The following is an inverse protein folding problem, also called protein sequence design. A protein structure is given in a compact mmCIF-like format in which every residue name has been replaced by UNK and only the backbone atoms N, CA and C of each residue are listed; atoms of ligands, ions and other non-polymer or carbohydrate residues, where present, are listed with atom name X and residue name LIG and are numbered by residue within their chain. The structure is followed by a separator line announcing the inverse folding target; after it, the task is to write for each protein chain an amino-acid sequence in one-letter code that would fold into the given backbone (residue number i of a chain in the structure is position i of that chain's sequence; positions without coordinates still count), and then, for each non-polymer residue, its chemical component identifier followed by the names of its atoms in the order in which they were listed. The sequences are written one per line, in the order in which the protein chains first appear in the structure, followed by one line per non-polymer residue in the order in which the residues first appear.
data_IF_553246104712
#
_entry.id   IF_553246104712
#
_cell.length_a   1.000
_cell.length_b   1.000
_cell.length_c   1.000
_cell.angle_alpha   90.00
_cell.angle_beta   90.00
_cell.angle_gamma   90.00
#
_symmetry.space_group_name_H-M   'P 1'
#
loop_
_entity.id
_entity.type
_entity.pdbx_description
1 polymer ?
#
# COMPACT_ATOMS: atom_id res chain seq x y z
N UNK A 1 27.41 -53.04 1.44
CA UNK A 1 27.69 -52.77 2.70
C UNK A 1 28.11 -51.18 3.32
N UNK A 2 28.03 -50.13 2.85
CA UNK A 2 28.52 -48.80 3.13
C UNK A 2 28.68 -48.46 4.65
N UNK A 3 29.45 -49.43 5.42
CA UNK A 3 29.92 -48.30 6.00
C UNK A 3 29.95 -47.15 6.30
N UNK A 4 28.38 -45.76 6.87
CA UNK A 4 29.15 -44.60 6.78
C UNK A 4 30.11 -44.62 7.57
N UNK A 5 31.06 -43.47 7.58
CA UNK A 5 31.94 -43.15 8.31
C UNK A 5 31.20 -42.06 9.61
N UNK A 6 30.81 -42.79 10.72
CA UNK A 6 30.26 -42.24 11.41
C UNK A 6 31.40 -41.99 13.07
N UNK A 7 32.69 -42.14 12.79
CA UNK A 7 33.35 -42.16 13.89
C UNK A 7 34.27 -40.97 13.60
N UNK A 8 33.51 -39.95 13.63
CA UNK A 8 34.28 -38.93 14.02
C UNK A 8 33.36 -37.71 15.04
N UNK A 9 32.54 -38.42 15.56
CA UNK A 9 31.51 -37.61 16.85
C UNK A 9 31.84 -37.89 17.89
N UNK A 10 31.97 -37.74 19.11
CA UNK A 10 32.34 -38.14 20.16
C UNK A 10 30.93 -38.45 20.40
N UNK A 11 29.68 -37.82 20.40
CA UNK A 11 28.36 -38.47 20.47
C UNK A 11 27.26 -38.43 19.17
N UNK A 12 26.60 -39.71 19.04
CA UNK A 12 25.60 -39.68 18.11
C UNK A 12 24.42 -38.70 18.53
N UNK A 13 24.15 -37.42 17.30
CA UNK A 13 23.16 -36.93 17.62
C UNK A 13 21.61 -37.33 17.32
N UNK A 14 20.84 -37.65 17.43
CA UNK A 14 19.42 -38.17 17.28
C UNK A 14 18.90 -37.73 15.67
N UNK A 15 19.15 -38.35 14.84
CA UNK A 15 19.04 -38.23 13.40
C UNK A 15 17.31 -37.51 13.41
N UNK A 16 16.46 -38.04 13.74
CA UNK A 16 15.31 -37.12 13.20
C UNK A 16 14.92 -35.90 14.03
N UNK A 17 14.24 -35.15 13.02
CA UNK A 17 14.15 -33.59 13.55
C UNK A 17 13.58 -33.33 14.49
N UNK A 18 12.53 -34.06 15.28
CA UNK A 18 11.55 -33.75 16.12
C UNK A 18 12.22 -34.03 17.42
N UNK A 19 13.20 -35.21 17.97
CA UNK A 19 13.69 -35.59 18.36
C UNK A 19 15.29 -34.53 18.93
N UNK A 20 15.52 -34.50 17.50
CA UNK A 20 16.84 -33.27 17.37
C UNK A 20 15.97 -31.91 18.48
N UNK A 21 15.05 -31.33 18.00
CA UNK A 21 14.12 -30.05 18.33
C UNK A 21 13.91 -30.46 20.56
N UNK A 22 13.55 -31.64 20.44
CA UNK A 22 13.33 -31.68 21.87
C UNK A 22 14.30 -31.85 22.43
N UNK A 23 15.95 -32.28 22.12
CA UNK A 23 17.59 -32.14 22.42
C UNK A 23 17.52 -31.03 23.09
N UNK A 24 17.02 -30.22 22.06
CA UNK A 24 18.12 -28.71 21.95
C UNK A 24 17.52 -27.98 22.81
N UNK A 25 16.01 -27.94 23.45
CA UNK A 25 14.91 -27.49 24.02
C UNK A 25 14.94 -27.71 25.75
N UNK A 26 16.05 -28.92 25.68
CA UNK A 26 15.52 -29.77 27.19
C UNK A 26 17.07 -29.40 27.95
N UNK A 27 17.45 -28.31 28.39
CA UNK A 27 18.86 -28.31 29.37
C UNK A 27 19.25 -29.35 29.91
N UNK A 28 18.73 -30.34 30.64
CA UNK A 28 19.48 -31.30 31.30
C UNK A 28 19.89 -32.60 30.31
N UNK A 29 19.06 -32.55 29.27
CA UNK A 29 19.77 -33.00 28.00
C UNK A 29 21.29 -32.78 27.35
N UNK A 30 21.47 -31.69 27.70
CA UNK A 30 22.26 -30.75 26.85
C UNK A 30 23.39 -30.81 28.21
N UNK A 31 23.34 -30.75 29.27
CA UNK A 31 24.15 -31.18 30.67
C UNK A 31 24.36 -32.01 30.16
N UNK A 32 23.63 -33.29 30.49
CA UNK A 32 24.06 -35.02 30.02
C UNK A 32 25.28 -34.72 29.23
N UNK A 33 24.50 -34.49 27.68
CA UNK A 33 25.74 -34.42 26.65
C UNK A 33 26.97 -33.97 26.26
N UNK A 34 26.92 -32.92 27.48
CA UNK A 34 28.00 -32.16 27.79
C UNK A 34 29.21 -32.94 28.10
N UNK A 35 28.36 -33.75 29.80
CA UNK A 35 28.85 -34.44 30.71
C UNK A 35 29.50 -35.78 29.83
N UNK A 36 29.07 -36.25 29.03
CA UNK A 36 29.64 -37.68 28.41
C UNK A 36 30.61 -37.47 27.62
N UNK A 37 30.51 -36.28 26.88
CA UNK A 37 31.63 -35.72 25.93
C UNK A 37 33.19 -35.30 26.93
N UNK A 38 32.83 -34.94 27.80
CA UNK A 38 33.81 -34.41 29.28
C UNK A 38 34.24 -35.58 29.62
N UNK A 39 33.34 -36.85 29.90
CA UNK A 39 34.00 -38.05 30.54
C UNK A 39 34.87 -38.91 29.09
N UNK A 40 34.29 -39.08 28.18
CA UNK A 40 34.62 -39.51 26.86
C UNK A 40 36.25 -38.43 26.45
N UNK A 41 36.39 -37.14 26.84
CA UNK A 41 37.54 -36.49 26.41
C UNK A 41 38.74 -37.27 27.70
N UNK A 42 38.34 -36.91 28.79
CA UNK A 42 39.22 -37.39 29.93
C UNK A 42 39.83 -38.59 29.70
N UNK A 43 39.29 -39.74 29.56
CA UNK A 43 39.36 -40.69 29.14
C UNK A 43 40.73 -41.21 28.71
N UNK A 44 41.41 -40.19 27.60
CA UNK A 44 42.45 -40.69 26.94
C UNK A 44 43.61 -40.29 27.74
N UNK A 45 44.21 -41.85 28.35
CA UNK A 45 45.29 -41.85 29.22
C UNK A 45 46.66 -42.17 27.82
N UNK A 46 47.22 -41.02 27.96
CA UNK A 46 48.71 -41.13 26.65
C UNK A 46 50.00 -40.56 27.37
N UNK A 47 51.01 -41.11 27.31
CA UNK A 47 52.08 -41.13 27.55
C UNK A 47 53.07 -39.73 26.81
N UNK A 48 52.96 -38.95 27.91
CA UNK A 48 53.32 -37.20 27.33
C UNK A 48 54.64 -37.52 26.77
N UNK A 49 55.29 -38.16 27.28
CA UNK A 49 56.85 -37.96 26.94
C UNK A 49 57.20 -38.87 25.39
N UNK A 50 55.95 -39.51 24.89
CA UNK A 50 56.28 -40.71 23.28
C UNK A 50 55.42 -39.24 22.79
N UNK A 51 55.94 -39.55 21.62
CA UNK A 51 55.68 -38.73 20.34
C UNK A 51 53.97 -39.34 19.35
N UNK A 52 54.13 -40.50 20.12
CA UNK A 52 52.43 -41.38 20.01
C UNK A 52 51.29 -40.60 20.94
N UNK A 53 51.70 -40.80 22.36
CA UNK A 53 50.86 -40.40 23.46
C UNK A 53 50.26 -38.93 22.99
N UNK A 54 51.42 -37.88 23.10
CA UNK A 54 50.61 -36.79 22.71
C UNK A 54 49.93 -36.43 21.53
N UNK A 55 50.18 -37.01 20.51
CA UNK A 55 48.92 -37.13 19.34
C UNK A 55 47.66 -37.50 19.23
N UNK A 56 47.70 -38.89 20.58
CA UNK A 56 46.32 -39.52 21.10
C UNK A 56 45.52 -38.06 21.84
N UNK A 57 46.20 -37.12 22.66
CA UNK A 57 45.44 -35.48 23.27
C UNK A 57 45.38 -34.69 21.74
N UNK A 58 45.77 -34.30 21.12
CA UNK A 58 45.78 -33.62 19.54
C UNK A 58 44.87 -33.90 18.60
N UNK A 59 44.83 -35.08 18.64
CA UNK A 59 43.65 -36.37 17.86
C UNK A 59 42.08 -35.34 18.88
N UNK A 60 42.42 -36.60 20.32
CA UNK A 60 41.05 -35.76 21.07
C UNK A 60 40.21 -34.55 20.92
N UNK A 61 41.28 -33.71 20.84
CA UNK A 61 41.15 -31.97 21.52
C UNK A 61 40.42 -31.51 19.96
N UNK A 62 41.25 -32.40 18.52
CA UNK A 62 40.82 -32.14 17.63
C UNK A 62 38.37 -32.70 17.23
N UNK A 63 38.80 -33.79 17.39
CA UNK A 63 37.60 -34.36 17.60
C UNK A 63 36.28 -33.41 18.53
N UNK A 64 36.55 -33.53 20.01
CA UNK A 64 35.87 -32.31 20.52
C UNK A 64 35.28 -30.77 19.61
N UNK A 65 36.66 -30.44 18.84
CA UNK A 65 36.40 -29.15 17.88
C UNK A 65 35.46 -29.41 16.91
N UNK A 66 35.33 -30.79 16.29
CA UNK A 66 34.56 -31.33 15.06
C UNK A 66 33.07 -31.10 15.87
N UNK A 67 33.05 -32.09 16.93
CA UNK A 67 31.76 -32.32 17.46
C UNK A 67 31.02 -31.16 17.51
N UNK A 68 31.69 -29.84 18.37
CA UNK A 68 31.01 -29.05 18.71
C UNK A 68 30.69 -28.14 17.00
N UNK A 69 31.28 -28.27 16.44
CA UNK A 69 30.96 -27.50 15.08
C UNK A 69 29.90 -28.10 14.48
N UNK A 70 29.60 -29.74 14.43
CA UNK A 70 28.44 -30.22 14.17
C UNK A 70 27.06 -30.42 14.91
N UNK A 71 27.64 -29.87 15.98
CA UNK A 71 26.20 -29.56 17.35
C UNK A 71 25.47 -28.48 17.04
N UNK A 72 26.59 -27.15 16.65
CA UNK A 72 26.37 -26.06 16.15
C UNK A 72 25.34 -25.83 14.62
N UNK A 73 26.08 -26.70 13.45
CA UNK A 73 25.76 -26.63 12.23
C UNK A 73 24.27 -27.54 12.32
N UNK A 74 23.73 -28.53 12.93
CA UNK A 74 22.80 -28.48 13.17
C UNK A 74 21.54 -28.26 13.63
N UNK A 75 22.01 -27.88 15.18
CA UNK A 75 20.91 -26.67 15.34
C UNK A 75 20.95 -25.45 14.56
N UNK A 76 22.05 -24.86 13.80
CA UNK A 76 21.31 -23.86 12.49
C UNK A 76 20.27 -24.47 11.41
N UNK A 77 20.63 -25.33 11.15
CA UNK A 77 19.83 -26.29 10.37
C UNK A 77 18.33 -26.07 10.76
N UNK A 78 18.37 -26.98 11.83
CA UNK A 78 17.03 -26.93 12.99
C UNK A 78 16.18 -25.47 12.82
N UNK A 79 17.11 -24.55 13.05
CA UNK A 79 16.42 -23.35 13.61
C UNK A 79 16.06 -22.38 12.08
N UNK A 80 16.80 -22.94 10.89
CA UNK A 80 16.27 -22.30 9.51
C UNK A 80 15.02 -23.11 9.09
N UNK A 81 14.88 -24.44 9.37
CA UNK A 81 13.88 -25.17 8.86
C UNK A 81 12.81 -24.43 9.93
N UNK A 82 12.45 -24.79 10.73
CA UNK A 82 11.77 -23.96 11.87
C UNK A 82 11.28 -22.65 11.63
N UNK A 83 12.23 -21.46 11.19
CA UNK A 83 11.53 -20.73 10.27
C UNK A 83 10.63 -20.30 8.81
N UNK A 84 11.50 -21.34 8.40
CA UNK A 84 10.45 -21.06 7.02
C UNK A 84 9.16 -21.78 7.16
N UNK A 85 8.66 -22.36 8.28
CA UNK A 85 7.15 -23.01 8.38
C UNK A 85 6.17 -21.81 9.22
N UNK A 86 6.55 -20.97 9.50
CA UNK A 86 5.73 -20.05 9.60
C UNK A 86 5.54 -18.57 8.74
N UNK A 87 6.70 -18.90 7.95
CA UNK A 87 6.33 -17.55 6.62
C UNK A 87 5.58 -18.74 5.74
N UNK A 88 5.22 -19.86 5.97
CA UNK A 88 4.78 -20.56 4.59
C UNK A 88 3.08 -20.12 5.13
N UNK A 89 2.62 -20.52 6.49
CA UNK A 89 1.79 -19.95 6.84
C UNK A 89 1.49 -18.90 6.84
N UNK A 90 1.99 -18.14 6.90
CA UNK A 90 1.70 -16.22 6.98
C UNK A 90 1.20 -16.45 5.00
N UNK A 91 2.24 -16.78 4.16
CA UNK A 91 1.53 -16.32 2.74
C UNK A 91 0.07 -17.01 2.36
N UNK A 92 0.18 -18.68 3.35
CA UNK A 92 -1.46 -19.35 2.98
C UNK A 92 -2.35 -18.25 3.70
N UNK A 93 -1.92 -18.01 5.35
CA UNK A 93 -3.18 -16.92 5.73
C UNK A 93 -3.33 -15.47 4.53
N UNK A 94 -2.60 -15.21 4.02
CA UNK A 94 -2.59 -13.82 3.16
C UNK A 94 -3.29 -14.44 1.61
N UNK A 95 -3.29 -15.58 1.16
CA UNK A 95 -3.82 -16.06 0.05
C UNK A 95 -5.15 -16.40 0.50
N UNK A 96 -5.57 -16.60 1.60
CA UNK A 96 -6.95 -16.78 2.39
C UNK A 96 -7.59 -15.34 2.33
N UNK A 97 -7.12 -14.81 2.69
CA UNK A 97 -7.68 -13.43 3.22
C UNK A 97 -7.89 -12.50 1.66
N UNK A 98 -6.70 -12.53 0.92
CA UNK A 98 -7.24 -11.99 -0.36
C UNK A 98 -7.83 -12.57 -1.44
N UNK A 99 -8.34 -13.87 -1.21
CA UNK A 99 -9.05 -14.38 -1.95
C UNK A 99 -10.54 -13.90 -1.74
N UNK A 100 -10.72 -14.50 0.00
CA UNK A 100 -12.03 -14.12 0.33
C UNK A 100 -12.17 -12.42 0.32
N UNK A 101 -11.73 -11.28 0.31
CA UNK A 101 -12.24 -10.04 0.13
C UNK A 101 -12.23 -10.02 -1.42
N UNK A 102 -11.68 -10.84 -2.03
CA UNK A 102 -12.13 -10.34 -3.63
C UNK A 102 -13.61 -11.28 -3.66
N UNK A 103 -13.90 -12.31 -3.08
CA UNK A 103 -15.07 -12.77 -3.02
C UNK A 103 -16.24 -12.02 -2.60
N UNK A 104 -15.73 -11.22 -1.48
CA UNK A 104 -16.79 -10.79 -1.07
C UNK A 104 -16.83 -9.19 -1.95
N UNK A 105 -16.44 -8.66 -2.44
CA UNK A 105 -16.12 -7.55 -3.44
C UNK A 105 -16.74 -8.24 -4.69
N UNK A 106 -17.11 -9.54 -5.28
CA UNK A 106 -17.66 -9.77 -6.12
C UNK A 106 -19.31 -10.32 -5.90
N UNK A 107 -19.39 -10.65 -5.02
CA UNK A 107 -21.13 -10.74 -4.39
C UNK A 107 -21.34 -9.48 -3.64
N UNK A 108 -20.60 -8.54 -3.64
CA UNK A 108 -21.01 -6.89 -3.02
C UNK A 108 -21.47 -6.08 -4.61
N UNK A 109 -20.58 -6.63 -5.59
CA UNK A 109 -20.77 -6.08 -7.20
C UNK A 109 -22.15 -5.50 -7.78
N UNK A 110 -23.10 -6.66 -8.08
CA UNK A 110 -24.39 -6.75 -8.00
C UNK A 110 -25.56 -5.42 -7.44
N UNK A 111 -25.27 -5.32 -5.80
CA UNK A 111 -25.63 -4.10 -5.03
C UNK A 111 -25.32 -2.70 -5.04
N UNK A 112 -23.41 -2.70 -5.51
CA UNK A 112 -22.79 -1.32 -6.10
C UNK A 112 -23.12 -1.08 -7.24
N UNK A 113 -23.38 -1.98 -8.60
CA UNK A 113 -23.90 -1.51 -9.44
C UNK A 113 -25.35 -1.00 -9.46
N UNK A 114 -26.26 -1.42 -8.71
CA UNK A 114 -27.21 -0.86 -8.87
C UNK A 114 -27.44 0.52 -8.11
N UNK A 115 -26.87 0.54 -6.83
CA UNK A 115 -26.18 1.90 -6.04
C UNK A 115 -25.57 2.83 -7.22
N UNK A 116 -24.64 2.25 -7.91
CA UNK A 116 -24.25 3.67 -8.60
C UNK A 116 -25.33 3.85 -9.44
N UNK A 117 -26.22 2.88 -10.22
CA UNK A 117 -27.22 3.28 -11.43
C UNK A 117 -28.28 3.91 -10.60
N UNK A 118 -28.82 4.02 -9.12
CA UNK A 118 -29.34 4.91 -8.66
C UNK A 118 -28.94 6.51 -8.38
N UNK A 119 -27.64 6.71 -7.84
CA UNK A 119 -27.05 7.78 -8.02
C UNK A 119 -27.11 8.33 -9.27
N UNK A 120 -26.76 7.83 -10.12
CA UNK A 120 -26.35 8.20 -11.74
C UNK A 120 -28.39 8.93 -12.39
N UNK A 121 -28.82 8.14 -11.58
CA UNK A 121 -30.38 8.42 -11.85
C UNK A 121 -30.71 9.54 -11.54
N UNK A 122 -30.25 10.01 -10.08
CA UNK A 122 -30.54 11.08 -9.31
C UNK A 122 -29.46 12.52 -9.58
N UNK A 123 -28.60 11.91 -10.35
CA UNK A 123 -27.74 12.88 -10.33
C UNK A 123 -28.28 13.23 -11.80
N UNK A 124 -28.35 12.60 -12.91
CA UNK A 124 -29.70 13.03 -14.09
C UNK A 124 -30.70 14.19 -13.72
N UNK A 125 -31.26 13.45 -13.31
CA UNK A 125 -33.06 13.97 -12.81
C UNK A 125 -32.48 15.49 -12.00
N UNK A 126 -31.45 15.55 -11.36
CA UNK A 126 -31.10 17.40 -10.78
C UNK A 126 -30.17 18.04 -12.02
N UNK A 127 -29.60 17.53 -12.76
CA UNK A 127 -28.99 17.75 -13.94
C UNK A 127 -30.09 18.35 -14.79
N UNK A 128 -31.39 17.65 -15.40
CA UNK A 128 -32.22 18.40 -15.86
C UNK A 128 -32.99 19.40 -15.84
N UNK A 129 -33.42 19.53 -14.06
CA UNK A 129 -34.09 20.35 -13.15
C UNK A 129 -33.27 21.70 -13.57
N UNK A 130 -32.22 21.33 -13.25
CA UNK A 130 -31.11 22.64 -13.52
C UNK A 130 -31.15 23.47 -14.56
N UNK A 131 -31.26 22.19 -15.71
CA UNK A 131 -30.73 22.83 -17.57
C UNK A 131 -32.56 23.09 -17.37
N UNK A 132 -33.58 23.14 -17.13
CA UNK A 132 -34.71 23.39 -17.06
C UNK A 132 -34.55 25.23 -16.44
N UNK A 133 -33.91 25.28 -15.05
CA UNK A 133 -34.01 26.36 -14.77
C UNK A 133 -33.11 27.25 -15.09
N UNK A 134 -31.80 26.80 -15.86
CA UNK A 134 -31.12 27.89 -16.06
C UNK A 134 -31.83 28.50 -17.80
N UNK A 135 -32.38 27.86 -18.38
CA UNK A 135 -33.06 27.94 -19.84
C UNK A 135 -34.43 29.28 -19.15
N UNK A 136 -34.91 28.74 -18.76
CA UNK A 136 -36.20 30.04 -18.03
C UNK A 136 -35.22 31.43 -17.70
N UNK A 137 -33.79 30.99 -16.53
CA UNK A 137 -33.73 32.31 -16.14
C UNK A 137 -32.83 33.18 -17.75
N UNK A 138 -32.45 32.19 -18.44
CA UNK A 138 -31.90 32.86 -19.98
C UNK A 138 -33.04 33.48 -20.68
N UNK A 139 -34.28 32.95 -20.92
CA UNK A 139 -35.34 33.54 -21.49
C UNK A 139 -35.95 34.83 -20.62
N UNK A 140 -36.13 34.75 -19.27
CA UNK A 140 -36.21 36.10 -18.56
C UNK A 140 -34.96 37.46 -19.02
N UNK A 141 -33.68 36.79 -18.48
CA UNK A 141 -32.97 37.44 -19.02
C UNK A 141 -33.25 38.40 -20.79
N UNK A 142 -33.41 37.16 -21.33
CA UNK A 142 -33.31 37.93 -22.69
C UNK A 142 -34.62 38.83 -22.90
N UNK A 143 -35.43 38.36 -22.54
CA UNK A 143 -37.05 39.31 -22.62
C UNK A 143 -36.62 40.72 -21.62
N UNK A 144 -36.03 40.39 -20.22
CA UNK A 144 -35.48 42.10 -20.10
C UNK A 144 -34.97 42.89 -20.99
N UNK A 145 -33.53 42.42 -21.62
CA UNK A 145 -32.55 43.31 -22.29
C UNK A 145 -33.45 43.49 -23.81
N UNK A 146 -34.40 42.65 -24.21
CA UNK A 146 -35.27 43.18 -25.12
C UNK A 146 -36.17 44.02 -25.08
N UNK A 147 -36.87 44.20 -23.81
CA UNK A 147 -37.66 45.65 -23.20
C UNK A 147 -36.70 46.52 -23.19
N UNK A 148 -35.25 46.90 -22.39
CA UNK A 148 -34.52 47.49 -22.19
C UNK A 148 -34.24 48.65 -23.82
N UNK A 149 -33.56 47.10 -24.45
CA UNK A 149 -32.91 47.80 -26.02
C UNK A 149 -34.05 48.80 -26.21
N UNK A 150 -35.37 48.28 -26.74
CA UNK A 150 -36.43 49.01 -26.80
C UNK A 150 -36.73 50.49 -26.34
N UNK A 151 -37.12 50.42 -24.40
CA UNK A 151 -36.88 51.77 -24.52
C UNK A 151 -35.83 52.52 -24.28
N UNK A 152 -34.36 52.08 -24.33
CA UNK A 152 -33.08 53.15 -24.82
C UNK A 152 -33.42 53.40 -25.91
N UNK A 153 -34.00 52.75 -26.58
CA UNK A 153 -34.03 53.23 -28.44
C UNK A 153 -35.18 54.63 -28.56
N UNK A 154 -36.54 54.14 -27.87
CA UNK A 154 -37.33 55.23 -27.86
C UNK A 154 -36.80 56.41 -27.18
N UNK A 155 -36.04 56.34 -25.92
CA UNK A 155 -35.67 57.34 -25.60
C UNK A 155 -34.55 58.30 -26.28
N UNK A 156 -33.81 57.33 -26.98
CA UNK A 156 -32.60 58.24 -28.28
C UNK A 156 -33.41 58.40 -29.26
N UNK A 157 -34.90 58.21 -29.93
CA UNK A 157 -35.27 58.82 -30.87
C UNK A 157 -35.94 60.06 -30.11
N UNK A 158 -36.50 60.15 -28.80
CA UNK A 158 -37.33 61.29 -27.97
C UNK A 158 -36.19 62.67 -27.81
N UNK A 159 -34.93 62.04 -27.82
CA UNK A 159 -33.34 62.81 -27.76
C UNK A 159 -32.92 63.50 -28.93
N UNK A 160 -33.60 62.55 -30.06
CA UNK A 160 -32.69 63.44 -31.62
C UNK A 160 -33.80 64.61 -31.61
N UNK A 161 -35.48 64.21 -32.08
CA UNK A 161 -36.24 65.25 -31.51
C UNK A 161 -36.17 66.42 -30.81
N UNK A 162 -35.96 66.44 -30.28
CA UNK A 162 -35.73 67.46 -29.21
C UNK A 162 -34.16 68.20 -29.69
N UNK A 163 -32.96 67.32 -29.69
CA UNK A 163 -32.46 68.37 -30.47
C UNK A 163 -32.54 69.02 -31.88
N UNK A 164 -32.94 68.28 -32.29
CA UNK A 164 -33.48 68.99 -33.90
C UNK A 164 -34.50 70.05 -33.32
N UNK A 165 -35.53 69.91 -32.82
CA UNK A 165 -35.92 71.03 -32.34
C UNK A 165 -34.84 72.43 -31.77
N UNK A 166 -34.53 72.12 -31.14
CA UNK A 166 -33.31 72.90 -29.87
C UNK A 166 -32.71 73.88 -31.39
N UNK A 167 -32.09 73.05 -32.20
CA UNK A 167 -30.94 73.36 -33.71
C UNK A 167 -32.49 74.28 -34.23
N UNK A 168 -33.04 74.07 -34.86
CA UNK A 168 -34.43 74.94 -35.53
C UNK A 168 -34.38 76.01 -35.28
N UNK A 169 -35.07 75.78 -33.58
CA UNK A 169 -35.09 77.45 -32.47
C UNK A 169 -34.11 78.03 -32.48
N UNK A 170 -32.68 78.08 -32.57
CA UNK A 170 -31.38 78.45 -32.80
C UNK A 170 -31.24 78.89 -34.10
N UNK A 171 -31.75 78.11 -35.18
CA UNK A 171 -31.75 78.93 -36.67
C UNK A 171 -32.54 79.89 -36.68
N UNK A 172 -33.90 79.96 -35.80
CA UNK A 172 -35.06 81.06 -36.19
C UNK A 172 -34.28 81.96 -35.41
N UNK A 173 -33.61 81.80 -34.27
CA UNK A 173 -33.64 83.38 -33.51
C UNK A 173 -32.56 83.86 -34.24
N UNK A 174 -31.14 83.08 -34.89
CA UNK A 174 -30.18 83.71 -35.44
C UNK A 174 -30.65 84.56 -36.67
N UNK A 175 -32.07 83.85 -37.08
CA UNK A 175 -32.56 84.73 -38.47
C UNK A 175 -33.05 86.13 -38.17
N UNK A 176 -33.66 85.93 -36.64
CA UNK A 176 -34.07 87.28 -35.78
C UNK A 176 -33.17 88.15 -35.57
N UNK A 177 -32.20 87.74 -35.26
CA UNK A 177 -30.82 88.56 -34.96
C UNK A 177 -30.10 89.50 -35.47
N UNK A 178 -30.26 88.77 -36.91
CA UNK A 178 -29.82 89.31 -38.39
C UNK A 178 -30.48 90.37 -38.97
N UNK A 179 -31.78 90.52 -38.42
CA UNK A 179 -32.66 91.39 -39.24
C UNK A 179 -32.84 92.40 -38.17
N UNK A 180 -31.88 92.62 -37.37
CA UNK A 180 -32.35 94.10 -35.81
C UNK A 180 -30.98 94.50 -36.14
N UNK A 181 -30.03 94.27 -37.01
CA UNK A 181 -28.31 94.94 -37.27
C UNK A 181 -28.82 95.98 -38.28
N UNK A 182 -30.04 96.32 -39.06
CA UNK A 182 -29.55 97.04 -39.89
C UNK A 182 -29.97 98.68 -39.67
#
# INVERSE_FOLDING_TARGET
MSEEKNEIALVTLPSVPAELEAAFINDEFIEGLIKDIREKASSVVGDLNTVKGRRSYISMAANVRSTKTAIDEAGKKLVAEMKKRPALVDASRKKVRDSLDELAVEIRKPVTDWEAEQKEKEFNAMWDEALELDAKITAERAAALAAKIEADHEMALLMNEKIDREREEARQKGTTDKGSTA
#
